data_IF_808333264197
#
_entry.id   IF_808333264197
#
_cell.length_a   1.000
_cell.length_b   1.000
_cell.length_c   1.000
_cell.angle_alpha   90.00
_cell.angle_beta   90.00
_cell.angle_gamma   90.00
#
_symmetry.space_group_name_H-M   'P 1'
#
loop_
_entity.id
_entity.type
_entity.pdbx_description
1 polymer ?
#
# COMPACT_ATOMS: atom_id res chain seq x y z
N UNK A 1 -14.94 30.62 58.30
CA UNK A 1 -15.01 29.52 59.90
C UNK A 1 -13.75 28.57 58.72
N UNK A 2 -12.46 28.58 59.06
CA UNK A 2 -11.63 28.16 60.04
C UNK A 2 -12.08 26.06 60.05
N UNK A 3 -11.24 25.53 59.54
CA UNK A 3 -9.72 25.12 59.46
C UNK A 3 -9.54 23.58 59.28
N UNK A 4 -8.23 23.01 59.13
CA UNK A 4 -6.95 23.54 59.29
C UNK A 4 -6.05 22.98 58.02
N UNK A 5 -4.87 22.39 57.79
CA UNK A 5 -4.22 21.53 57.52
C UNK A 5 -3.38 20.18 57.57
N UNK A 6 -2.81 19.62 56.72
CA UNK A 6 -1.78 18.98 57.28
C UNK A 6 -1.15 18.18 56.34
N UNK A 7 0.33 18.03 55.99
CA UNK A 7 1.44 17.42 55.07
C UNK A 7 2.54 17.75 55.88
N UNK A 8 4.13 17.02 55.79
CA UNK A 8 4.34 15.85 55.28
C UNK A 8 5.37 14.76 56.27
N UNK A 9 6.31 14.56 56.12
CA UNK A 9 7.31 14.47 55.53
C UNK A 9 8.07 13.57 54.26
N UNK A 10 9.33 13.51 53.81
CA UNK A 10 10.00 12.72 53.10
C UNK A 10 11.15 11.90 53.05
N UNK A 11 11.39 11.25 52.92
CA UNK A 11 13.02 10.53 52.50
C UNK A 11 13.48 9.69 51.27
N UNK A 12 14.20 9.71 50.92
CA UNK A 12 15.13 9.65 49.78
C UNK A 12 16.32 8.98 49.89
N UNK A 13 17.06 8.44 49.33
CA UNK A 13 17.68 7.06 49.29
C UNK A 13 19.03 6.76 50.11
N UNK A 14 19.30 5.08 50.18
CA UNK A 14 20.92 4.56 50.66
C UNK A 14 21.49 3.60 50.27
N UNK A 15 22.63 3.97 50.16
CA UNK A 15 23.52 2.91 48.79
C UNK A 15 23.61 1.67 49.42
N UNK A 16 24.60 0.25 48.47
CA UNK A 16 25.40 -0.87 48.98
C UNK A 16 26.20 -0.66 49.90
N UNK A 17 26.31 -1.92 50.68
CA UNK A 17 28.04 -2.40 50.52
C UNK A 17 28.57 -3.43 49.34
N UNK A 18 29.61 -3.50 49.20
CA UNK A 18 30.11 -4.57 48.08
C UNK A 18 31.64 -5.48 49.42
N UNK A 19 31.38 -6.67 49.01
CA UNK A 19 32.57 -7.76 49.01
C UNK A 19 33.14 -8.09 48.13
N UNK A 20 34.59 -8.04 47.40
CA UNK A 20 35.36 -8.43 47.23
C UNK A 20 35.68 -10.06 46.62
N UNK A 21 36.42 -9.96 45.16
CA UNK A 21 36.90 -11.31 44.88
C UNK A 21 38.34 -11.88 45.53
N UNK A 22 38.72 -12.89 45.30
CA UNK A 22 40.12 -13.16 44.64
C UNK A 22 40.32 -13.99 43.82
N UNK A 23 41.38 -13.25 42.65
CA UNK A 23 41.91 -14.09 41.98
C UNK A 23 42.94 -14.69 41.64
N UNK A 24 43.34 -16.39 41.37
CA UNK A 24 44.39 -17.11 40.75
C UNK A 24 44.18 -17.22 39.58
N UNK A 25 45.40 -17.08 39.02
CA UNK A 25 45.85 -17.19 37.46
C UNK A 25 47.63 -17.36 37.76
N UNK A 26 48.13 -18.24 36.76
CA UNK A 26 47.93 -18.62 35.93
C UNK A 26 49.29 -19.93 35.57
N UNK A 27 49.01 -20.72 34.45
CA UNK A 27 50.34 -20.83 33.98
C UNK A 27 49.65 -21.48 32.55
N UNK A 28 50.66 -21.44 31.44
CA UNK A 28 50.45 -21.96 30.11
C UNK A 28 51.61 -23.06 29.58
N UNK A 29 50.64 -23.57 28.95
CA UNK A 29 51.84 -24.46 27.89
C UNK A 29 51.67 -24.45 26.69
N UNK A 30 52.17 -24.32 25.72
CA UNK A 30 52.53 -24.75 23.96
C UNK A 30 53.68 -25.10 23.98
N UNK A 31 54.23 -26.22 23.04
CA UNK A 31 54.55 -26.15 22.27
C UNK A 31 54.21 -27.19 21.01
N UNK A 32 53.67 -26.81 19.61
CA UNK A 32 54.47 -27.57 18.42
C UNK A 32 54.70 -28.94 18.38
N UNK A 33 53.98 -29.29 17.37
CA UNK A 33 54.60 -30.01 16.01
C UNK A 33 53.47 -29.94 15.24
N UNK A 34 53.70 -29.87 13.49
CA UNK A 34 52.74 -30.33 12.34
C UNK A 34 54.50 -31.36 11.94
N UNK A 35 53.68 -32.22 10.53
CA UNK A 35 53.60 -31.59 9.37
C UNK A 35 52.08 -32.36 8.69
N UNK A 36 52.25 -31.57 7.90
CA UNK A 36 51.39 -31.26 6.24
C UNK A 36 51.07 -33.20 5.74
N UNK A 37 49.76 -33.28 5.28
CA UNK A 37 49.54 -33.72 3.82
C UNK A 37 48.52 -33.05 2.79
N UNK A 38 48.91 -33.17 2.20
CA UNK A 38 48.19 -32.14 1.02
C UNK A 38 46.37 -32.68 0.25
N UNK A 39 45.53 -31.73 -0.13
CA UNK A 39 44.39 -32.15 -0.93
C UNK A 39 43.97 -31.31 -1.25
N UNK A 40 43.41 -31.24 -2.47
CA UNK A 40 43.45 -30.11 -3.35
C UNK A 40 42.07 -29.38 -3.58
N UNK A 41 42.29 -28.23 -3.79
CA UNK A 41 41.40 -27.17 -3.92
C UNK A 41 39.81 -27.61 -4.89
N UNK A 42 38.83 -26.88 -4.20
CA UNK A 42 37.54 -26.69 -5.27
C UNK A 42 36.86 -25.64 -4.51
N UNK A 43 36.64 -24.36 -5.17
CA UNK A 43 36.40 -23.14 -5.00
C UNK A 43 34.83 -23.22 -4.81
N UNK A 44 33.76 -22.90 -3.74
CA UNK A 44 32.64 -21.98 -3.47
C UNK A 44 32.76 -21.19 -4.24
N UNK A 45 31.83 -21.04 -5.55
CA UNK A 45 31.14 -20.19 -5.72
C UNK A 45 30.32 -19.21 -5.14
N UNK A 46 30.94 -17.58 -5.13
CA UNK A 46 30.14 -16.92 -4.81
C UNK A 46 28.82 -16.27 -5.57
N UNK A 47 27.67 -16.14 -5.17
CA UNK A 47 26.49 -16.00 -5.54
C UNK A 47 26.62 -14.31 -5.58
N UNK A 48 26.87 -13.42 -6.60
CA UNK A 48 26.59 -12.12 -6.89
C UNK A 48 25.08 -11.60 -6.96
N UNK A 49 24.70 -10.98 -5.93
CA UNK A 49 23.49 -11.09 -5.53
C UNK A 49 22.94 -9.64 -6.06
N UNK A 50 23.26 -9.24 -7.78
CA UNK A 50 22.80 -7.91 -8.35
C UNK A 50 22.84 -8.90 -9.54
N UNK A 51 21.62 -8.46 -9.91
CA UNK A 51 20.92 -8.44 -11.12
C UNK A 51 19.19 -8.41 -11.37
N UNK A 52 18.47 -7.56 -12.04
CA UNK A 52 16.72 -7.71 -12.29
C UNK A 52 16.63 -8.58 -12.86
N UNK A 53 15.58 -9.52 -12.69
CA UNK A 53 15.24 -10.55 -13.14
C UNK A 53 14.47 -9.96 -14.90
N UNK A 54 15.32 -10.03 -15.74
CA UNK A 54 14.74 -9.73 -17.40
C UNK A 54 13.34 -10.34 -17.46
N UNK A 55 12.69 -10.10 -18.18
CA UNK A 55 11.33 -10.22 -18.64
C UNK A 55 11.33 -11.93 -19.77
N UNK A 56 11.13 -12.85 -18.66
CA UNK A 56 10.22 -14.31 -18.88
C UNK A 56 9.78 -14.75 -19.89
N UNK A 57 9.73 -13.73 -20.80
CA UNK A 57 8.91 -13.74 -22.23
C UNK A 57 9.00 -15.36 -23.07
N UNK A 58 8.57 -16.17 -22.44
CA UNK A 58 8.37 -17.66 -23.16
C UNK A 58 7.55 -18.53 -22.55
N UNK A 59 6.91 -19.82 -23.35
CA UNK A 59 6.15 -21.17 -22.89
C UNK A 59 6.35 -21.36 -21.29
N UNK A 60 7.36 -21.54 -20.90
CA UNK A 60 7.88 -21.57 -19.76
C UNK A 60 7.32 -20.95 -18.71
N UNK A 61 7.43 -19.74 -18.48
CA UNK A 61 6.84 -18.91 -17.66
C UNK A 61 5.11 -18.83 -17.90
N UNK A 62 4.66 -18.96 -19.22
CA UNK A 62 3.33 -19.32 -19.07
C UNK A 62 2.49 -20.36 -18.22
N UNK A 63 3.56 -21.22 -18.24
CA UNK A 63 3.56 -22.81 -17.54
C UNK A 63 3.42 -22.97 -16.57
N UNK A 64 4.45 -21.96 -15.85
CA UNK A 64 4.88 -21.69 -14.60
C UNK A 64 4.01 -20.29 -13.77
N UNK A 65 3.23 -19.44 -14.01
CA UNK A 65 1.69 -18.57 -13.84
C UNK A 65 0.82 -19.39 -14.12
N UNK A 66 0.33 -20.37 -15.09
CA UNK A 66 -0.60 -21.47 -14.73
C UNK A 66 -0.91 -22.61 -13.52
N UNK A 67 0.14 -22.94 -13.38
CA UNK A 67 0.45 -23.53 -12.34
C UNK A 67 0.05 -22.72 -10.34
N UNK A 68 0.57 -21.38 -10.68
CA UNK A 68 0.73 -20.94 -9.72
C UNK A 68 -0.73 -20.53 -9.38
N UNK A 69 -1.32 -19.92 -10.29
CA UNK A 69 -3.02 -19.83 -10.26
C UNK A 69 -4.04 -20.95 -9.85
N UNK A 70 -3.64 -22.16 -10.86
CA UNK A 70 -4.51 -23.36 -10.51
C UNK A 70 -4.13 -23.86 -8.71
N UNK A 71 -3.22 -23.38 -8.22
CA UNK A 71 -2.55 -23.62 -6.46
C UNK A 71 -3.59 -22.08 -6.08
N UNK A 72 -3.43 -21.29 -6.52
CA UNK A 72 -4.11 -19.89 -5.56
C UNK A 72 -5.55 -20.40 -5.80
N UNK A 73 -6.36 -20.89 -6.65
CA UNK A 73 -7.23 -20.58 -6.47
C UNK A 73 -7.86 -21.60 -5.74
N UNK A 74 -7.28 -23.14 -5.41
CA UNK A 74 -7.65 -23.92 -4.34
C UNK A 74 -7.69 -23.71 -2.97
N UNK A 75 -6.51 -23.12 -2.73
CA UNK A 75 -6.34 -22.30 -1.45
C UNK A 75 -6.66 -21.69 -1.17
N UNK A 76 -7.47 -20.27 -2.12
CA UNK A 76 -8.70 -19.65 -1.18
C UNK A 76 -10.01 -20.21 -1.50
N UNK A 77 -10.02 -21.31 -2.16
CA UNK A 77 -11.37 -21.93 -2.02
C UNK A 77 -11.32 -22.54 -0.45
N UNK A 78 -10.45 -23.52 -0.23
CA UNK A 78 -10.21 -24.16 0.83
C UNK A 78 -9.80 -22.95 2.13
N UNK A 79 -9.11 -21.79 2.24
CA UNK A 79 -9.46 -20.55 3.31
C UNK A 79 -10.52 -20.23 3.05
N UNK A 80 -11.34 -20.47 3.23
CA UNK A 80 -12.87 -19.80 2.72
C UNK A 80 -14.22 -20.85 3.29
N UNK A 81 -13.68 -21.84 2.87
CA UNK A 81 -14.58 -23.18 3.53
C UNK A 81 -13.80 -23.49 5.23
N UNK A 82 -12.61 -23.02 5.82
CA UNK A 82 -11.95 -23.04 7.17
C UNK A 82 -12.17 -22.17 7.59
N UNK A 83 -11.90 -20.43 7.04
CA UNK A 83 -12.65 -19.59 8.23
C UNK A 83 -13.74 -19.29 8.35
N UNK A 84 -14.65 -18.76 9.22
CA UNK A 84 -15.48 -18.27 9.71
C UNK A 84 -14.90 -16.47 9.17
N UNK A 85 -15.49 -15.92 8.33
CA UNK A 85 -15.35 -14.84 7.63
C UNK A 85 -16.17 -13.69 8.80
N UNK A 86 -17.63 -14.01 9.58
CA UNK A 86 -17.62 -13.20 10.38
C UNK A 86 -17.50 -12.67 11.98
N UNK A 87 -16.55 -14.08 12.09
CA UNK A 87 -15.43 -13.32 13.24
C UNK A 87 -14.03 -12.59 12.75
N UNK A 88 -13.36 -13.07 11.77
CA UNK A 88 -13.00 -12.54 10.63
C UNK A 88 -13.33 -10.91 10.88
N UNK A 89 -14.06 -10.31 10.88
CA UNK A 89 -14.41 -9.01 10.03
C UNK A 89 -15.15 -8.75 11.59
N UNK A 90 -14.65 -9.09 12.88
CA UNK A 90 -14.75 -8.48 14.19
C UNK A 90 -13.62 -8.36 14.85
N UNK A 91 -12.55 -9.09 14.22
CA UNK A 91 -10.84 -8.71 14.78
C UNK A 91 -9.99 -7.31 14.10
N UNK A 92 -9.61 -7.55 14.72
CA UNK A 92 -8.37 -6.23 14.21
C UNK A 92 -7.67 -6.89 13.02
N UNK A 93 -7.56 -5.60 12.14
CA UNK A 93 -7.06 -6.11 10.96
C UNK A 93 -5.93 -7.07 10.58
N UNK A 94 -4.88 -6.43 11.64
CA UNK A 94 -3.63 -7.11 12.06
C UNK A 94 -3.54 -8.87 11.96
N UNK A 95 -4.66 -8.93 13.22
CA UNK A 95 -4.85 -10.39 13.88
C UNK A 95 -5.64 -11.18 12.36
N UNK A 96 -6.43 -10.26 11.74
CA UNK A 96 -7.23 -11.20 11.01
C UNK A 96 -6.62 -11.56 9.80
N UNK A 97 -5.30 -11.06 9.38
CA UNK A 97 -4.31 -11.19 8.25
C UNK A 97 -3.73 -12.34 9.37
N UNK A 98 -2.95 -12.48 10.06
CA UNK A 98 -2.03 -13.48 10.54
C UNK A 98 -2.78 -14.46 10.66
N UNK A 99 -4.35 -14.12 11.16
CA UNK A 99 -5.08 -15.83 11.21
C UNK A 99 -5.57 -16.32 9.72
N UNK A 100 -5.76 -15.16 8.66
CA UNK A 100 -5.47 -16.14 7.02
C UNK A 100 -4.48 -16.61 6.73
N UNK A 101 -3.12 -16.29 7.13
CA UNK A 101 -1.84 -16.39 6.21
C UNK A 101 -1.37 -17.57 7.11
N UNK A 102 -1.75 -18.02 8.47
CA UNK A 102 -1.43 -19.22 9.27
C UNK A 102 -2.27 -20.27 8.96
N UNK A 103 -3.78 -20.21 8.34
CA UNK A 103 -4.56 -20.72 7.23
C UNK A 103 -4.02 -21.61 6.63
N UNK A 104 -3.20 -20.74 5.68
CA UNK A 104 -2.81 -20.81 3.65
C UNK A 104 -1.79 -21.65 4.15
N UNK A 105 -0.95 -21.24 5.14
CA UNK A 105 0.00 -22.51 5.73
C UNK A 105 0.06 -23.90 6.56
N UNK A 106 -1.14 -23.69 7.00
CA UNK A 106 -1.55 -25.40 7.01
C UNK A 106 -2.03 -25.80 5.78
N UNK A 107 -2.89 -25.33 4.93
CA UNK A 107 -3.66 -25.76 3.87
C UNK A 107 -2.49 -26.49 3.02
N UNK A 108 -1.36 -25.74 2.84
CA UNK A 108 -0.38 -25.93 2.19
C UNK A 108 0.55 -27.20 2.51
N UNK A 109 0.43 -27.47 3.55
CA UNK A 109 1.56 -28.59 4.50
C UNK A 109 0.46 -30.00 4.50
N UNK A 110 -0.77 -29.50 4.57
CA UNK A 110 -1.75 -30.46 4.77
C UNK A 110 -1.95 -31.22 3.23
N UNK A 111 -2.41 -30.62 2.21
CA UNK A 111 -2.75 -30.76 0.72
C UNK A 111 -1.09 -31.43 0.23
N UNK A 112 0.01 -31.21 0.74
CA UNK A 112 1.17 -31.28 0.35
C UNK A 112 1.87 -30.70 -1.06
N UNK A 113 1.88 -29.48 -1.10
CA UNK A 113 1.16 -28.76 -2.48
C UNK A 113 2.84 -28.08 -2.72
N UNK A 114 3.15 -28.28 -3.95
CA UNK A 114 4.67 -27.85 -4.36
C UNK A 114 5.14 -26.28 -4.51
N UNK A 115 4.89 -25.73 -3.08
CA UNK A 115 5.03 -24.26 -3.00
C UNK A 115 6.52 -24.31 -2.40
N UNK A 116 7.28 -23.18 -3.15
CA UNK A 116 8.18 -22.63 -2.44
C UNK A 116 8.43 -21.21 -1.21
N UNK A 117 8.79 -21.72 -0.12
CA UNK A 117 8.64 -20.66 1.02
C UNK A 117 8.00 -18.56 0.45
N UNK A 118 8.62 -18.94 -0.99
CA UNK A 118 8.58 -17.38 -1.29
C UNK A 118 6.96 -17.43 -2.23
N UNK A 119 6.52 -18.61 -2.42
CA UNK A 119 4.93 -18.59 -3.59
C UNK A 119 4.15 -18.65 -1.93
N UNK A 120 4.54 -19.34 -1.43
CA UNK A 120 3.58 -19.48 0.74
C UNK A 120 3.25 -17.92 0.76
N UNK A 121 4.56 -17.23 0.81
CA UNK A 121 4.22 -15.83 1.32
C UNK A 121 3.48 -14.89 0.48
N UNK A 122 3.84 -15.29 -0.89
CA UNK A 122 2.30 -14.17 -1.48
C UNK A 122 1.38 -14.61 -2.29
N UNK A 123 1.18 -16.35 -1.78
CA UNK A 123 -0.66 -16.66 -2.21
C UNK A 123 -0.99 -16.31 -0.44
N UNK A 124 -0.07 -16.03 0.40
CA UNK A 124 -0.79 -15.92 1.68
C UNK A 124 -1.53 -14.47 1.82
N UNK A 125 -0.48 -13.31 1.40
CA UNK A 125 -0.83 -11.88 1.38
C UNK A 125 -1.94 -11.47 0.36
N UNK A 126 -1.68 -12.64 -0.62
CA UNK A 126 -3.10 -12.46 -1.76
C UNK A 126 -4.12 -12.82 -1.84
N UNK A 127 -4.32 -13.89 -0.40
CA UNK A 127 -5.52 -14.28 -0.33
C UNK A 127 -6.04 -13.41 1.55
N UNK A 128 -4.91 -12.88 1.76
CA UNK A 128 -5.46 -11.93 3.13
C UNK A 128 -5.94 -10.59 2.34
N UNK A 129 -5.38 -10.19 1.36
CA UNK A 129 -5.97 -9.25 0.86
C UNK A 129 -6.90 -9.36 -0.52
N UNK A 130 -7.81 -10.33 -1.12
CA UNK A 130 -8.51 -11.07 -1.38
C UNK A 130 -9.84 -11.02 -0.32
N UNK A 131 -9.41 -11.91 1.21
CA UNK A 131 -10.44 -11.69 1.98
C UNK A 131 -10.77 -10.19 2.82
N UNK A 132 -9.83 -9.60 3.14
CA UNK A 132 -9.94 -8.83 3.83
C UNK A 132 -9.46 -6.80 3.68
N UNK A 133 -9.09 -7.13 2.50
CA UNK A 133 -8.44 -5.47 1.85
C UNK A 133 -9.58 -5.18 0.54
N UNK A 134 -8.89 -5.28 -0.86
CA UNK A 134 -9.17 -4.61 -1.99
C UNK A 134 -9.14 -5.89 -3.46
N UNK A 135 -8.12 -7.17 -2.70
CA UNK A 135 -7.81 -8.05 -3.43
C UNK A 135 -6.90 -7.53 -4.44
N UNK A 136 -6.92 -8.08 -5.60
CA UNK A 136 -5.92 -7.59 -6.79
C UNK A 136 -5.37 -5.77 -6.77
N UNK A 137 -6.29 -4.73 -6.51
CA UNK A 137 -5.59 -3.57 -6.41
C UNK A 137 -5.36 -3.41 -5.25
N UNK A 138 -5.03 -4.02 -3.87
CA UNK A 138 -3.55 -3.33 -3.06
C UNK A 138 -2.73 -3.26 -3.65
N UNK A 139 -1.98 -4.13 -4.71
CA UNK A 139 -0.29 -3.10 -5.26
C UNK A 139 -0.70 -2.03 -5.36
N UNK A 140 -1.70 -1.53 -6.45
CA UNK A 140 -2.08 -0.21 -7.16
C UNK A 140 -2.46 0.92 -6.25
N UNK A 141 -3.26 0.52 -5.37
CA UNK A 141 -3.37 1.36 -3.98
C UNK A 141 -2.94 1.78 -3.06
N UNK A 142 -1.80 0.94 -2.87
CA UNK A 142 0.04 1.35 -2.35
C UNK A 142 0.63 1.84 -3.07
N UNK A 143 0.50 2.44 -4.45
CA UNK A 143 1.53 3.08 -5.52
C UNK A 143 0.98 4.62 -5.45
N UNK A 144 1.88 5.31 -4.55
CA UNK A 144 1.86 6.79 -5.04
C UNK A 144 1.99 7.70 -6.27
N UNK A 145 2.71 6.76 -7.02
CA UNK A 145 2.88 7.32 -8.32
C UNK A 145 1.83 7.36 -9.39
N UNK A 146 0.82 6.10 -9.21
CA UNK A 146 -0.13 6.53 -9.68
C UNK A 146 -1.66 7.72 -9.75
N UNK A 147 -1.85 8.06 -10.97
CA UNK A 147 -2.90 9.09 -10.89
C UNK A 147 -4.09 8.28 -11.06
N UNK A 148 -4.64 7.88 -12.12
CA UNK A 148 -6.15 7.14 -11.98
C UNK A 148 -5.86 5.43 -12.64
N UNK A 149 -6.74 5.00 -11.42
CA UNK A 149 -6.84 3.20 -12.20
C UNK A 149 -8.09 2.96 -12.76
N UNK A 150 -8.08 2.31 -14.09
CA UNK A 150 -9.38 2.12 -14.81
C UNK A 150 -9.54 0.80 -14.81
N UNK A 151 -10.82 -0.04 -14.90
CA UNK A 151 -11.12 -1.51 -14.46
C UNK A 151 -12.21 -2.07 -15.34
N UNK A 152 -11.90 -2.14 -16.49
CA UNK A 152 -12.62 -2.57 -18.03
C UNK A 152 -13.14 -3.82 -17.76
N UNK A 153 -14.06 -4.28 -16.61
CA UNK A 153 -14.24 -6.07 -15.98
C UNK A 153 -13.39 -6.42 -16.19
N UNK A 154 -13.27 -8.05 -15.97
CA UNK A 154 -12.07 -8.81 -14.80
C UNK A 154 -10.76 -9.02 -15.74
N UNK A 155 -10.46 -8.67 -16.45
CA UNK A 155 -9.54 -9.50 -17.21
C UNK A 155 -8.31 -7.66 -17.58
N UNK A 156 -9.18 -6.90 -17.59
CA UNK A 156 -8.58 -5.78 -18.32
C UNK A 156 -8.43 -4.29 -17.10
N UNK A 157 -7.31 -4.05 -16.62
CA UNK A 157 -7.02 -2.85 -16.17
C UNK A 157 -6.02 -1.79 -16.05
N UNK A 158 -6.35 -0.58 -16.69
CA UNK A 158 -5.41 0.20 -16.63
C UNK A 158 -4.95 1.27 -15.50
N UNK A 159 -3.74 2.20 -15.84
CA UNK A 159 -3.15 2.85 -14.78
C UNK A 159 -2.84 3.80 -15.29
N UNK A 160 -2.67 5.04 -14.97
CA UNK A 160 -1.92 6.23 -15.42
C UNK A 160 -0.85 6.55 -14.52
N UNK A 161 0.15 6.44 -15.05
CA UNK A 161 1.67 6.67 -14.39
C UNK A 161 2.16 7.79 -15.29
N UNK A 162 2.45 9.24 -14.51
CA UNK A 162 3.32 10.10 -14.86
C UNK A 162 2.34 10.90 -16.28
N UNK A 163 1.14 10.96 -16.57
CA UNK A 163 0.11 11.39 -17.79
C UNK A 163 -0.04 10.60 -18.92
N UNK A 164 0.82 9.24 -18.82
CA UNK A 164 0.73 7.91 -19.77
C UNK A 164 -0.50 6.69 -19.00
N UNK A 165 -0.97 6.08 -19.95
CA UNK A 165 -1.85 5.21 -19.66
C UNK A 165 -0.85 3.68 -20.01
N UNK A 166 -0.99 3.11 -19.34
CA UNK A 166 -0.22 1.85 -19.30
C UNK A 166 -1.64 0.93 -18.94
N UNK A 167 -1.30 -0.48 -19.27
CA UNK A 167 -1.94 -1.79 -18.66
C UNK A 167 -1.70 -2.53 -17.57
N UNK A 168 -2.26 -2.54 -16.65
CA UNK A 168 -1.58 -3.34 -15.32
C UNK A 168 -1.79 -4.70 -15.32
N UNK A 169 -0.78 -5.27 -14.48
CA UNK A 169 -0.58 -6.69 -14.64
C UNK A 169 -1.45 -7.69 -13.34
N UNK A 170 -2.62 -6.53 -13.47
CA UNK A 170 -3.29 -7.48 -12.62
C UNK A 170 -5.01 -8.42 -13.29
N UNK A 171 -4.99 -9.02 -12.32
CA UNK A 171 -6.43 -9.83 -12.72
C UNK A 171 -7.09 -10.29 -11.68
N UNK A 172 -9.15 -10.00 -11.99
CA UNK A 172 -9.55 -10.47 -11.04
C UNK A 172 -9.70 -12.19 -11.64
N UNK A 173 -10.23 -12.76 -10.72
CA UNK A 173 -10.52 -13.92 -10.49
C UNK A 173 -11.82 -14.16 -11.86
N UNK A 174 -12.67 -13.74 -11.63
CA UNK A 174 -14.11 -13.40 -12.41
C UNK A 174 -14.94 -11.94 -12.06
N UNK A 175 -15.80 -12.11 -13.18
CA UNK A 175 -16.87 -11.01 -12.70
C UNK A 175 -17.36 -11.07 -11.33
N UNK A 176 -17.60 -11.97 -10.69
CA UNK A 176 -18.62 -11.59 -9.49
C UNK A 176 -17.65 -11.33 -8.65
N UNK A 177 -15.90 -11.61 -8.16
CA UNK A 177 -15.41 -11.15 -7.84
C UNK A 177 -14.76 -9.60 -7.74
N UNK A 178 -15.06 -9.04 -9.09
CA UNK A 178 -14.71 -8.08 -9.25
C UNK A 178 -15.86 -7.36 -8.88
N UNK A 179 -17.15 -7.73 -8.77
CA UNK A 179 -18.22 -7.06 -8.52
C UNK A 179 -18.38 -6.99 -6.83
N UNK A 180 -17.84 -8.27 -6.49
CA UNK A 180 -17.67 -7.84 -4.86
C UNK A 180 -16.72 -6.71 -4.13
N UNK A 181 -15.23 -6.59 -4.78
CA UNK A 181 -14.32 -5.66 -4.72
C UNK A 181 -15.43 -4.35 -4.70
N UNK A 182 -15.76 -4.23 -6.42
CA UNK A 182 -16.74 -2.80 -6.00
C UNK A 182 -17.98 -2.54 -5.03
N UNK A 183 -18.39 -3.39 -4.86
CA UNK A 183 -19.61 -3.52 -3.51
C UNK A 183 -18.63 -3.19 -2.05
N UNK A 184 -17.66 -3.80 -1.92
CA UNK A 184 -16.67 -3.61 -0.19
C UNK A 184 -15.96 -2.20 -0.75
N UNK A 185 -15.99 -2.11 -1.76
CA UNK A 185 -15.33 -0.53 -1.75
C UNK A 185 -16.66 0.90 -1.64
N UNK A 186 -17.32 0.66 -2.69
CA UNK A 186 -18.73 1.25 -2.01
C UNK A 186 -19.22 1.34 -0.69
N UNK A 187 -19.48 -0.40 -0.08
CA UNK A 187 -20.34 0.02 1.26
C UNK A 187 -18.80 0.24 2.44
N UNK A 188 -17.87 -0.01 2.11
CA UNK A 188 -17.20 0.98 2.91
C UNK A 188 -16.83 2.58 3.11
N UNK A 189 -17.67 3.20 2.22
CA UNK A 189 -18.25 4.31 2.26
C UNK A 189 -19.73 4.71 2.82
N UNK A 190 -20.43 3.76 2.99
CA UNK A 190 -21.49 3.74 3.73
C UNK A 190 -22.65 4.16 2.59
N UNK A 191 -21.92 3.69 1.38
CA UNK A 191 -22.72 3.78 -0.35
C UNK A 191 -23.34 2.15 -0.60
N UNK A 192 -24.24 2.04 -1.60
CA UNK A 192 -24.35 0.98 -2.05
C UNK A 192 -24.52 0.83 -3.46
N UNK A 193 -24.07 -0.07 -4.34
CA UNK A 193 -24.09 -0.62 -5.53
C UNK A 193 -24.62 -1.89 -6.04
N UNK A 194 -25.82 -1.85 -6.47
CA UNK A 194 -26.56 -2.90 -6.93
C UNK A 194 -27.77 -3.41 -8.27
N UNK A 195 -28.03 -4.37 -8.43
CA UNK A 195 -29.70 -3.96 -9.64
C UNK A 195 -29.77 -2.96 -9.91
N UNK A 196 -30.66 -2.31 -8.58
CA UNK A 196 -31.65 -1.58 -8.40
C UNK A 196 -30.57 0.24 -8.38
N UNK A 197 -29.21 0.48 -8.15
CA UNK A 197 -28.87 1.30 -7.97
C UNK A 197 -27.11 0.86 -8.57
N UNK A 198 -27.18 0.83 -10.09
CA UNK A 198 -26.12 0.31 -10.70
C UNK A 198 -25.21 1.10 -10.80
N UNK A 199 -25.37 2.41 -10.58
CA UNK A 199 -23.99 3.16 -10.49
C UNK A 199 -23.61 4.07 -9.26
N UNK A 200 -22.38 4.00 -9.41
CA UNK A 200 -22.08 4.89 -7.56
C UNK A 200 -21.00 5.78 -7.59
N UNK A 201 -21.20 6.98 -7.17
CA UNK A 201 -19.72 7.82 -7.31
C UNK A 201 -20.00 8.39 -5.50
N UNK A 202 -18.27 8.16 -5.05
CA UNK A 202 -18.09 8.18 -3.99
C UNK A 202 -16.75 8.79 -3.71
N UNK A 203 -16.19 9.25 -2.86
CA UNK A 203 -14.78 9.51 -1.93
C UNK A 203 -14.09 8.21 -0.80
N UNK A 204 -13.65 7.78 -1.04
CA UNK A 204 -12.66 6.95 -0.14
C UNK A 204 -12.08 7.97 0.81
N UNK A 205 -11.53 7.05 2.00
CA UNK A 205 -11.10 7.86 3.11
C UNK A 205 -9.30 8.45 3.02
N UNK A 206 -8.94 7.87 2.09
CA UNK A 206 -7.89 8.60 1.49
C UNK A 206 -7.89 9.98 0.73
N UNK A 207 -9.63 10.56 0.34
CA UNK A 207 -9.51 11.37 -0.44
C UNK A 207 -9.54 10.92 -1.84
N UNK A 208 -9.18 9.69 -2.39
CA UNK A 208 -9.52 9.82 -3.70
C UNK A 208 -11.26 9.58 -4.39
N UNK A 209 -11.21 9.71 -5.53
CA UNK A 209 -12.91 9.56 -6.25
C UNK A 209 -12.82 8.25 -7.16
N UNK A 210 -13.87 7.70 -6.36
CA UNK A 210 -14.46 6.16 -7.22
C UNK A 210 -15.99 6.51 -7.72
N UNK A 211 -15.65 6.11 -9.01
CA UNK A 211 -17.00 5.93 -9.75
C UNK A 211 -16.78 4.71 -9.87
N UNK A 212 -18.09 3.68 -9.79
CA UNK A 212 -18.53 2.41 -10.16
C UNK A 212 -19.78 2.04 -10.86
N UNK A 213 -19.52 1.19 -11.92
CA UNK A 213 -20.93 1.08 -12.80
C UNK A 213 -21.39 -0.52 -13.27
N UNK A 214 -21.91 -1.04 -12.95
CA UNK A 214 -22.08 -2.74 -13.45
C UNK A 214 -23.57 -2.69 -13.77
N UNK A 215 -24.05 -4.01 -14.16
CA UNK A 215 -25.07 -4.17 -14.98
C UNK A 215 -26.54 -3.83 -14.10
N UNK A 216 -27.32 -3.28 -14.79
CA UNK A 216 -27.57 -3.53 -16.10
C UNK A 216 -27.05 -2.56 -17.55
N UNK A 217 -26.24 -1.37 -16.53
CA UNK A 217 -25.85 0.37 -17.55
C UNK A 217 -24.55 -0.46 -17.86
N UNK A 218 -23.88 -1.24 -17.64
CA UNK A 218 -22.21 -1.85 -18.16
C UNK A 218 -22.61 -2.75 -18.50
N UNK A 219 -22.45 -3.24 -20.13
CA UNK A 219 -22.86 -4.56 -20.77
C UNK A 219 -22.07 -5.22 -20.82
N UNK A 220 -20.68 -5.19 -20.86
CA UNK A 220 -19.35 -6.31 -20.60
C UNK A 220 -19.00 -6.84 -19.21
N UNK A 221 -19.82 -6.59 -18.52
CA UNK A 221 -19.71 -6.90 -16.62
C UNK A 221 -19.12 -5.37 -16.02
N UNK A 222 -18.74 -5.56 -15.10
CA UNK A 222 -18.81 -4.43 -13.71
C UNK A 222 -17.63 -3.61 -13.97
N UNK A 223 -17.09 -2.09 -14.37
CA UNK A 223 -16.37 -1.00 -14.42
C UNK A 223 -16.39 -0.06 -13.07
N UNK A 224 -15.02 -0.16 -12.81
CA UNK A 224 -15.01 0.92 -12.10
C UNK A 224 -13.59 1.82 -12.43
N UNK A 225 -13.83 3.05 -11.80
CA UNK A 225 -12.52 4.09 -12.18
C UNK A 225 -12.03 4.77 -10.43
N UNK A 226 -10.84 4.30 -10.24
CA UNK A 226 -10.30 5.33 -9.17
C UNK A 226 -9.40 6.12 -9.48
N UNK A 227 -9.99 7.35 -9.30
CA UNK A 227 -8.77 8.79 -9.28
C UNK A 227 -8.13 9.15 -7.95
N UNK A 228 -6.67 8.39 -8.07
CA UNK A 228 -6.39 8.72 -6.90
C UNK A 228 -6.03 9.79 -6.09
N UNK A 229 -6.85 10.46 -5.19
CA UNK A 229 -6.02 11.70 -3.95
C UNK A 229 -4.45 12.05 -4.23
N UNK A 230 -3.43 12.78 -5.11
CA UNK A 230 -2.51 13.06 -4.96
C UNK A 230 -1.79 13.81 -3.96
N UNK A 231 -1.73 13.32 -3.04
CA UNK A 231 -0.61 13.98 -1.76
C UNK A 231 0.28 15.18 -1.89
N UNK A 232 0.82 15.05 -3.30
CA UNK A 232 1.64 15.93 -3.58
C UNK A 232 1.10 17.23 -3.96
N UNK A 233 1.10 17.97 -2.85
CA UNK A 233 1.25 19.22 -3.10
C UNK A 233 2.65 20.51 -3.65
N UNK A 234 1.99 20.34 -4.98
CA UNK A 234 2.59 21.17 -5.91
C UNK A 234 3.39 22.17 -5.43
N UNK A 235 4.13 23.15 -5.45
CA UNK A 235 4.74 24.54 -5.14
C UNK A 235 5.13 24.91 -6.28
N UNK A 236 5.08 25.86 -5.86
CA UNK A 236 5.56 27.47 -7.16
C UNK A 236 7.12 26.74 -7.81
N UNK A 237 7.91 26.56 -7.02
CA UNK A 237 9.10 26.28 -7.11
C UNK A 237 9.13 24.89 -8.17
N UNK A 238 8.28 23.75 -7.50
CA UNK A 238 8.45 22.52 -8.18
C UNK A 238 8.27 23.26 -9.98
N UNK A 239 7.28 23.92 -10.08
CA UNK A 239 6.60 24.24 -11.54
C UNK A 239 7.69 24.79 -11.86
N UNK A 240 8.80 25.76 -11.35
CA UNK A 240 9.52 26.25 -11.95
C UNK A 240 10.62 25.24 -12.68
N UNK A 241 10.92 24.09 -11.70
CA UNK A 241 11.62 22.92 -11.62
C UNK A 241 11.25 22.20 -13.09
N UNK A 242 10.23 22.04 -13.22
CA UNK A 242 9.72 21.62 -14.08
C UNK A 242 9.05 22.33 -15.22
N UNK A 243 9.72 23.43 -15.55
CA UNK A 243 10.01 23.79 -16.60
C UNK A 243 8.47 24.89 -16.86
N UNK A 244 7.26 24.57 -16.29
CA UNK A 244 6.14 24.67 -16.67
C UNK A 244 5.90 26.38 -16.39
N UNK A 245 6.74 27.21 -15.37
CA UNK A 245 6.57 28.72 -15.36
C UNK A 245 8.10 29.37 -15.05
N UNK A 246 8.32 30.72 -15.85
CA UNK A 246 9.54 31.03 -15.19
C UNK A 246 9.33 31.38 -14.04
N UNK A 247 10.96 31.79 -12.91
CA UNK A 247 11.00 32.24 -11.78
C UNK A 247 10.37 33.94 -11.70
N UNK A 248 10.02 34.51 -12.79
CA UNK A 248 9.51 35.59 -13.01
C UNK A 248 8.44 36.19 -12.82
N UNK A 249 7.60 34.40 -13.46
CA UNK A 249 5.94 34.26 -13.11
C UNK A 249 6.03 34.03 -12.03
N UNK A 250 6.64 32.87 -11.40
CA UNK A 250 6.68 32.37 -9.99
C UNK A 250 6.21 33.69 -9.03
N UNK A 251 7.36 34.48 -9.20
CA UNK A 251 6.82 35.93 -7.83
C UNK A 251 5.84 36.30 -8.43
N UNK A 252 5.47 36.81 -9.56
CA UNK A 252 4.15 37.52 -9.73
C UNK A 252 2.82 36.54 -9.66
N UNK A 253 2.97 35.60 -9.13
CA UNK A 253 1.69 34.88 -8.32
C UNK A 253 1.75 34.61 -7.09
N UNK A 254 3.28 34.49 -6.92
CA UNK A 254 3.41 34.66 -4.77
C UNK A 254 2.31 36.38 -4.65
N UNK A 255 2.93 37.32 -5.39
CA UNK A 255 2.51 38.59 -4.95
C UNK A 255 0.84 38.82 -5.07
N UNK A 256 0.76 38.16 -6.23
CA UNK A 256 -0.69 37.81 -6.59
C UNK A 256 -1.73 37.25 -5.53
N UNK A 257 -1.22 36.27 -4.80
CA UNK A 257 -1.30 35.45 -3.60
C UNK A 257 -1.58 36.01 -2.67
N UNK A 258 -0.38 36.85 -2.19
CA UNK A 258 -0.67 37.65 -0.87
C UNK A 258 -1.29 38.77 -0.96
N UNK A 259 -2.03 38.99 -2.12
CA UNK A 259 -2.97 40.45 -2.54
C UNK A 259 -4.33 40.12 -2.32
N UNK A 260 -5.22 40.59 -1.92
CA UNK A 260 -6.45 40.34 -2.23
C UNK A 260 -7.11 40.36 -3.15
N UNK A 261 -6.94 39.99 -4.88
CA UNK A 261 -7.04 40.11 -5.49
C UNK A 261 -8.01 38.80 -5.77
N UNK A 262 -9.33 39.26 -6.76
CA UNK A 262 -9.96 38.16 -7.66
C UNK A 262 -9.19 37.57 -8.63
N UNK A 263 -8.94 36.44 -8.75
CA UNK A 263 -8.40 35.53 -9.92
C UNK A 263 -9.22 34.24 -10.31
N UNK A 264 -8.81 34.05 -11.46
CA UNK A 264 -9.81 32.89 -12.19
C UNK A 264 -8.46 32.53 -12.85
N UNK A 265 -8.61 30.87 -12.76
CA UNK A 265 -7.64 30.17 -12.92
C UNK A 265 -8.51 29.53 -14.37
N UNK A 266 -8.11 29.40 -15.82
CA UNK A 266 -8.36 29.18 -17.15
C UNK A 266 -7.58 27.93 -17.90
N UNK A 267 -7.92 27.44 -18.32
CA UNK A 267 -7.59 26.17 -19.32
C UNK A 267 -8.30 24.96 -19.66
N UNK A 268 -7.42 24.38 -20.36
CA UNK A 268 -8.49 23.02 -20.66
C UNK A 268 -8.73 21.83 -19.59
N UNK A 269 -9.25 20.69 -20.31
CA UNK A 269 -9.18 19.82 -18.94
C UNK A 269 -7.67 19.09 -18.63
N UNK A 270 -7.69 18.29 -17.71
CA UNK A 270 -6.22 18.71 -16.98
C UNK A 270 -5.14 19.19 -17.30
N UNK A 271 -5.34 20.67 -17.75
CA UNK A 271 -4.50 21.58 -17.88
C UNK A 271 -3.58 21.90 -16.53
N UNK A 272 -3.65 21.48 -15.28
CA UNK A 272 -3.31 21.82 -14.06
C UNK A 272 -3.82 22.86 -13.22
N UNK A 273 -5.17 23.57 -13.79
CA UNK A 273 -6.25 24.64 -13.19
C UNK A 273 -5.89 24.61 -11.69
N UNK A 274 -6.41 23.34 -11.02
CA UNK A 274 -6.79 23.20 -9.34
C UNK A 274 -5.44 23.14 -9.10
N UNK A 275 -4.31 22.44 -9.60
CA UNK A 275 -2.94 22.72 -9.05
C UNK A 275 -2.47 24.50 -9.31
N UNK A 276 -2.28 24.81 -10.20
CA UNK A 276 -2.21 26.46 -10.25
C UNK A 276 -2.91 27.28 -8.80
N UNK A 277 -4.08 27.08 -8.44
CA UNK A 277 -5.17 27.27 -7.82
C UNK A 277 -4.38 27.17 -6.26
N UNK A 278 -4.08 25.76 -5.43
CA UNK A 278 -3.43 25.03 -4.65
C UNK A 278 -2.15 26.02 -4.45
N UNK A 279 -1.52 26.22 -5.85
CA UNK A 279 0.05 26.60 -5.57
C UNK A 279 -0.54 28.33 -5.38
N UNK A 280 -1.14 28.85 -5.55
CA UNK A 280 -1.48 29.85 -5.02
C UNK A 280 -2.04 30.52 -3.93
N UNK A 281 -2.96 29.40 -3.23
CA UNK A 281 -3.52 29.68 -2.32
C UNK A 281 -3.06 29.46 -1.09
N UNK A 282 -1.73 28.71 -1.37
CA UNK A 282 -0.33 28.64 0.16
C UNK A 282 0.24 29.98 0.25
N UNK A 283 0.18 30.87 -0.52
CA UNK A 283 0.58 32.43 -0.54
C UNK A 283 -0.84 33.67 0.37
N UNK A 284 -1.86 32.91 0.74
CA UNK A 284 -3.11 33.46 1.53
C UNK A 284 -1.98 34.07 2.82
N UNK A 285 -2.82 35.31 3.50
CA UNK A 285 -1.97 35.38 4.38
C UNK A 285 -2.35 34.24 5.36
N UNK A 286 -1.78 33.95 6.80
CA UNK A 286 -2.34 32.82 7.82
C UNK A 286 -3.75 33.46 8.89
N UNK A 287 -3.37 34.49 8.81
CA UNK A 287 -4.51 35.19 9.41
C UNK A 287 -5.97 35.21 9.06
N UNK A 288 -5.97 34.70 7.75
CA UNK A 288 -7.11 35.37 6.69
C UNK A 288 -8.15 33.86 6.86
N UNK A 289 -9.37 34.36 6.96
CA UNK A 289 -10.45 33.54 7.25
C UNK A 289 -10.84 32.74 5.72
N UNK A 290 -10.13 31.57 5.06
CA UNK A 290 -10.58 30.60 3.78
C UNK A 290 -12.12 30.12 3.81
N UNK A 291 -12.72 30.19 3.19
CA UNK A 291 -13.97 29.03 2.71
C UNK A 291 -13.70 28.60 1.65
N UNK A 292 -13.45 27.42 1.62
CA UNK A 292 -13.56 27.01 0.06
C UNK A 292 -15.04 26.37 -0.43
N UNK A 293 -15.36 26.61 -1.69
CA UNK A 293 -16.81 25.75 -2.14
C UNK A 293 -16.53 24.58 -3.41
N UNK A 294 -16.09 23.25 -2.79
CA UNK A 294 -16.29 22.26 -4.50
C UNK A 294 -17.35 21.55 -4.74
N UNK A 295 -17.58 21.00 -5.86
CA UNK A 295 -18.94 19.75 -5.68
C UNK A 295 -18.31 18.96 -5.32
N UNK A 296 -19.48 18.32 -5.19
CA UNK A 296 -18.89 16.80 -3.74
C UNK A 296 -18.28 15.30 -4.21
#
# INVERSE_FOLDING_TARGET
MFGKRTTPPSSEPAKKPEVSMPSIAPEASTPAAAPSEASTRQAVPKIDINEPAAAADGEGGAKINQRIEAVRERIWRDVRESLDLKNLASMEVSKAREEVQAAVAEIVRYRAMDLTKAEIIQVSQECADDMLGFGPLEPLLARDDIADIMINGPDTTYIEVKGKIEKAEIRFRDAHHLLTICQRIVGAIGRRVDESSPICDARLLDGSRVNVIIPPLSVDGASMTIRKFKKDKLTLDKLVEFGAMTPACAKLIMAIGRSRLNVLVSGGTGSGKTTMLNCLTRYIDKGERVITCEDA
#
